data_IF_558370925433
#
_entry.id   IF_558370925433
#
_cell.length_a   1.000
_cell.length_b   1.000
_cell.length_c   1.000
_cell.angle_alpha   90.00
_cell.angle_beta   90.00
_cell.angle_gamma   90.00
#
_symmetry.space_group_name_H-M   'P 1'
#
loop_
_entity.id
_entity.type
_entity.pdbx_description
1 polymer ?
#
# COMPACT_ATOMS: atom_id res chain seq x y z
N UNK A 1 -14.08 2.15 12.12
CA UNK A 1 -14.40 0.92 11.60
C UNK A 1 -13.94 -0.58 12.17
N UNK A 2 -14.97 -1.26 12.25
CA UNK A 2 -14.24 -2.69 12.92
C UNK A 2 -13.66 -3.47 12.00
N UNK A 3 -14.34 -4.07 11.00
CA UNK A 3 -14.08 -4.66 9.34
C UNK A 3 -14.62 -4.27 8.80
N UNK A 4 -14.29 -4.83 7.35
CA UNK A 4 -14.59 -4.43 5.95
C UNK A 4 -15.06 -5.63 5.11
N UNK A 5 -15.85 -5.85 4.41
CA UNK A 5 -16.33 -6.62 3.67
C UNK A 5 -15.82 -6.41 2.66
N UNK A 6 -14.53 -7.86 1.83
CA UNK A 6 -14.29 -7.65 0.74
C UNK A 6 -15.13 -8.20 -0.27
N UNK A 7 -15.12 -7.76 -1.57
CA UNK A 7 -15.65 -8.49 -2.67
C UNK A 7 -15.17 -10.04 -2.62
N UNK A 8 -14.11 -10.31 -2.42
CA UNK A 8 -13.61 -11.53 -2.65
C UNK A 8 -12.51 -11.76 -1.74
N UNK A 9 -11.90 -12.86 -1.69
CA UNK A 9 -10.03 -13.25 -1.32
C UNK A 9 -9.16 -13.05 -2.21
N UNK A 10 -8.23 -13.77 -2.47
CA UNK A 10 -7.04 -14.14 -3.42
C UNK A 10 -7.56 -14.42 -4.66
N UNK A 11 -8.75 -14.80 -5.00
CA UNK A 11 -9.95 -15.39 -6.03
C UNK A 11 -10.91 -15.13 -6.54
N UNK A 12 -11.95 -14.98 -7.23
CA UNK A 12 -13.25 -14.41 -7.23
C UNK A 12 -14.21 -15.59 -6.57
N UNK A 13 -13.77 -16.77 -6.65
CA UNK A 13 -14.70 -18.38 -6.11
C UNK A 13 -14.16 -17.65 -4.16
N UNK A 14 -13.17 -17.29 -3.89
CA UNK A 14 -13.05 -17.23 -2.22
C UNK A 14 -13.53 -16.62 -1.98
N UNK A 15 -14.99 -16.56 -1.29
CA UNK A 15 -16.50 -16.09 -0.43
C UNK A 15 -16.57 -16.56 0.52
N UNK A 16 -16.63 -15.91 1.63
CA UNK A 16 -16.61 -14.92 1.69
C UNK A 16 -15.44 -14.60 2.54
N UNK A 17 -14.45 -12.80 2.25
CA UNK A 17 -13.90 -12.91 2.97
C UNK A 17 -13.88 -10.86 3.43
N UNK A 18 -13.19 -10.80 4.42
CA UNK A 18 -13.12 -9.58 5.29
C UNK A 18 -11.83 -9.24 5.89
N UNK A 19 -11.93 -7.57 5.88
CA UNK A 19 -10.55 -7.46 7.28
C UNK A 19 -11.16 -7.07 8.20
N UNK A 20 -10.61 -7.48 9.68
CA UNK A 20 -11.03 -7.11 10.96
C UNK A 20 -9.96 -7.24 11.97
N UNK A 21 -9.69 -6.79 13.27
CA UNK A 21 -8.66 -6.73 14.07
C UNK A 21 -9.25 -7.42 15.04
N UNK A 22 -8.29 -8.57 15.79
CA UNK A 22 -8.60 -10.15 16.42
C UNK A 22 -8.82 -9.21 17.43
N UNK A 23 -8.32 -8.28 18.27
CA UNK A 23 -8.96 -7.91 19.23
C UNK A 23 -10.43 -7.24 19.57
N UNK A 24 -10.87 -7.15 18.29
CA UNK A 24 -12.20 -6.46 17.71
C UNK A 24 -12.01 -5.12 18.13
N UNK A 25 -10.88 -4.21 18.07
CA UNK A 25 -10.27 -3.09 17.97
C UNK A 25 -10.72 -2.08 16.60
N UNK A 26 -10.99 -0.69 16.07
CA UNK A 26 -11.09 -0.46 14.80
C UNK A 26 -9.75 -0.36 14.15
N UNK A 27 -10.97 -0.38 13.12
CA UNK A 27 -9.06 -0.98 12.14
C UNK A 27 -8.28 0.26 11.90
N UNK A 28 -6.85 0.50 11.37
CA UNK A 28 -6.38 1.62 11.76
C UNK A 28 -5.90 2.00 10.37
N UNK A 29 -7.23 2.31 9.36
CA UNK A 29 -7.56 2.45 8.26
C UNK A 29 -8.68 3.44 8.05
N UNK A 30 -9.12 4.22 7.25
CA UNK A 30 -10.05 4.78 6.65
C UNK A 30 -10.15 4.22 5.21
N UNK A 31 -11.24 4.54 4.64
CA UNK A 31 -11.72 4.12 3.41
C UNK A 31 -12.29 5.07 2.74
N UNK A 32 -11.29 6.06 2.04
CA UNK A 32 -12.03 7.55 1.58
C UNK A 32 -12.94 7.39 0.00
N UNK A 33 -12.45 6.53 -0.39
CA UNK A 33 -12.80 6.46 -2.15
C UNK A 33 -12.50 5.05 -2.42
N UNK A 34 -13.41 4.60 -3.12
CA UNK A 34 -13.62 3.29 -3.54
C UNK A 34 -13.73 1.85 -2.87
N UNK A 35 -13.28 0.81 -3.48
CA UNK A 35 -13.70 -0.23 -2.95
C UNK A 35 -12.64 -1.66 -2.94
N UNK A 36 -11.48 -0.93 -2.23
CA UNK A 36 -10.39 -2.17 -2.15
C UNK A 36 -10.66 -3.41 -1.73
N UNK A 37 -9.91 -4.39 -3.06
CA UNK A 37 -9.97 -5.86 -2.78
C UNK A 37 -8.74 -6.47 -1.61
N UNK A 38 -9.02 -7.86 -1.58
CA UNK A 38 -7.99 -8.49 -1.00
C UNK A 38 -6.41 -8.37 -1.15
N UNK A 39 -5.96 -8.39 -2.39
CA UNK A 39 -4.71 -8.24 -2.73
C UNK A 39 -4.02 -6.65 -2.87
N UNK A 40 -5.24 -5.78 -2.83
CA UNK A 40 -5.11 -4.51 -2.70
C UNK A 40 -4.55 -4.20 -1.33
N UNK A 41 -5.11 -4.50 0.26
CA UNK A 41 -4.80 -4.83 1.04
C UNK A 41 -3.44 -5.23 1.33
N UNK A 42 -3.02 -6.47 0.79
CA UNK A 42 -1.33 -6.90 0.84
C UNK A 42 -0.70 -6.22 0.28
N UNK A 43 -0.82 -5.47 -0.94
CA UNK A 43 0.39 -4.19 -1.39
C UNK A 43 0.02 -3.22 -0.59
N UNK A 44 -1.13 -2.73 -0.11
CA UNK A 44 -0.82 -1.26 0.95
C UNK A 44 -0.23 -1.66 2.53
N UNK A 45 -0.70 -2.81 3.07
CA UNK A 45 0.37 -2.50 4.20
C UNK A 45 1.73 -3.40 4.08
N UNK A 46 1.97 -3.47 3.01
CA UNK A 46 3.40 -4.22 2.68
C UNK A 46 4.41 -2.89 2.47
N UNK A 47 3.63 -1.85 1.45
CA UNK A 47 3.84 -0.73 1.23
C UNK A 47 3.90 0.50 1.66
N UNK A 48 2.99 0.37 2.73
CA UNK A 48 3.59 1.63 3.65
C UNK A 48 4.73 1.72 4.93
N UNK A 49 4.75 -0.02 5.15
CA UNK A 49 5.52 -0.31 6.18
C UNK A 49 7.16 -0.06 5.53
N UNK A 50 7.34 -0.12 4.32
CA UNK A 50 8.34 0.09 3.54
C UNK A 50 8.69 1.67 3.44
N UNK A 51 7.98 2.29 3.18
CA UNK A 51 8.16 4.06 3.49
C UNK A 51 8.07 4.59 4.14
N UNK A 52 7.40 3.72 5.55
CA UNK A 52 7.56 4.24 7.14
C UNK A 52 8.81 4.46 7.36
N UNK A 53 9.75 3.15 6.98
CA UNK A 53 11.10 2.79 7.65
C UNK A 53 12.02 3.56 6.61
N UNK A 54 11.40 3.72 5.18
CA UNK A 54 12.42 4.72 4.57
C UNK A 54 12.55 6.74 5.30
N UNK A 55 11.38 6.54 5.66
CA UNK A 55 11.11 7.83 6.48
C UNK A 55 11.81 8.08 7.31
N UNK A 56 11.73 6.86 8.04
CA UNK A 56 12.31 7.24 9.80
C UNK A 56 14.05 7.02 9.48
N UNK A 57 14.28 6.45 8.72
CA UNK A 57 15.89 5.64 8.30
C UNK A 57 16.62 7.12 7.79
N UNK A 58 16.13 7.72 6.99
CA UNK A 58 15.84 8.91 6.03
C UNK A 58 16.19 10.27 6.52
N UNK A 59 14.97 10.26 7.11
CA UNK A 59 14.28 11.74 7.09
C UNK A 59 13.58 12.43 6.20
N UNK A 60 14.00 11.79 4.78
CA UNK A 60 12.94 12.13 3.70
C UNK A 60 12.13 11.50 3.42
N UNK A 61 10.74 12.35 2.90
CA UNK A 61 9.78 11.74 2.05
C UNK A 61 10.51 10.54 1.34
N UNK A 62 8.99 9.63 1.09
CA UNK A 62 9.48 8.55 0.70
C UNK A 62 8.26 7.94 -0.20
N UNK A 63 8.68 6.96 -0.93
CA UNK A 63 7.69 6.22 -2.09
C UNK A 63 8.10 5.12 -2.89
N UNK A 64 6.74 4.20 -3.31
CA UNK A 64 7.08 3.37 -3.50
C UNK A 64 6.27 2.47 -4.53
N UNK A 65 5.94 1.38 -5.06
CA UNK A 65 5.25 1.08 -6.02
C UNK A 65 5.57 -0.24 -6.00
N UNK A 66 3.94 -0.55 -5.76
CA UNK A 66 4.03 -2.22 -5.54
C UNK A 66 3.01 -2.50 -6.46
N UNK A 67 3.47 -4.40 -6.87
CA UNK A 67 3.04 -5.58 -7.42
C UNK A 67 3.41 -6.79 -6.99
N UNK A 68 1.73 -7.55 -7.42
CA UNK A 68 2.09 -8.70 -6.43
C UNK A 68 2.72 -9.35 -5.28
N UNK A 69 2.31 -8.08 -4.22
CA UNK A 69 2.88 -8.04 -2.92
C UNK A 69 4.70 -7.73 -2.68
N UNK A 70 4.97 -7.56 -3.50
CA UNK A 70 6.61 -7.39 -3.31
C UNK A 70 6.74 -5.92 -4.41
N UNK A 71 7.54 -4.91 -3.72
CA UNK A 71 7.80 -3.73 -4.55
C UNK A 71 8.76 -3.93 -5.71
N UNK A 72 8.14 -2.96 -6.84
CA UNK A 72 9.10 -3.17 -8.71
C UNK A 72 9.54 -1.56 -8.24
N UNK A 73 9.42 -0.89 -7.13
CA UNK A 73 10.50 0.25 -7.37
C UNK A 73 10.50 1.04 -5.63
N UNK A 74 11.21 1.58 -5.07
CA UNK A 74 11.08 2.40 -4.23
C UNK A 74 12.37 3.43 -4.02
N UNK A 75 11.71 4.54 -3.60
CA UNK A 75 12.76 5.63 -3.70
C UNK A 75 12.51 6.55 -2.49
N UNK A 76 13.47 7.59 -2.33
CA UNK A 76 13.85 9.03 -1.39
C UNK A 76 13.61 10.14 -2.53
N UNK A 77 12.93 11.18 -1.36
CA UNK A 77 12.70 12.22 -2.32
C UNK A 77 13.55 13.16 -2.65
N UNK A 78 14.69 12.68 -3.82
CA UNK A 78 15.91 13.75 -4.38
C UNK A 78 15.32 14.77 -5.29
N UNK A 79 16.04 15.44 -5.67
CA UNK A 79 16.09 16.07 -6.86
C UNK A 79 16.25 15.54 -7.95
N UNK A 80 15.50 15.03 -9.22
CA UNK A 80 15.93 14.75 -10.28
C UNK A 80 16.65 15.61 -11.02
N UNK A 81 17.73 14.55 -11.60
CA UNK A 81 18.46 15.68 -13.26
C UNK A 81 17.64 15.73 -14.00
N UNK A 82 18.19 16.90 -15.09
CA UNK A 82 16.73 16.79 -16.23
C UNK A 82 16.64 15.65 -16.89
N UNK A 83 17.95 14.89 -17.22
CA UNK A 83 17.91 13.08 -18.13
C UNK A 83 17.00 12.29 -16.96
N UNK A 84 17.03 12.34 -15.90
CA UNK A 84 16.27 11.59 -14.84
C UNK A 84 14.89 11.88 -15.34
N UNK A 85 14.43 13.18 -15.17
CA UNK A 85 12.76 13.76 -15.26
C UNK A 85 12.52 12.92 -16.52
N UNK A 86 13.30 13.34 -17.89
CA UNK A 86 12.49 12.71 -18.75
C UNK A 86 12.68 11.17 -19.03
N UNK A 87 13.80 10.34 -18.41
CA UNK A 87 13.33 9.15 -18.34
C UNK A 87 12.11 8.61 -17.57
N UNK A 88 11.65 9.44 -16.33
CA UNK A 88 10.44 9.42 -15.58
C UNK A 88 8.89 9.76 -15.90
N UNK A 89 9.36 10.49 -17.57
CA UNK A 89 8.29 11.00 -17.88
C UNK A 89 7.85 11.82 -17.00
N UNK A 90 8.42 13.11 -16.72
CA UNK A 90 7.96 13.93 -16.18
C UNK A 90 8.75 15.07 -16.05
#
# INVERSE_FOLDING_TARGET
MKEFELKYGCNPNQKPAKIFMHDGSELPIEILSGRPGYINFLDAFNSWQLVKELKEATGLPSATSFKHVSPTSAAVGLKLSDELKRACFV
#
